data_IF_749079593381
#
_entry.id   IF_749079593381
#
_cell.length_a   1.000
_cell.length_b   1.000
_cell.length_c   1.000
_cell.angle_alpha   90.00
_cell.angle_beta   90.00
_cell.angle_gamma   90.00
#
_symmetry.space_group_name_H-M   'P 1'
#
loop_
_entity.id
_entity.type
_entity.pdbx_description
1 polymer ?
#
# COMPACT_ATOMS: atom_id res chain seq x y z
N UNK A 1 -30.45 -19.49 31.30
CA UNK A 1 -29.83 -18.52 30.92
C UNK A 1 -28.66 -18.23 31.95
N UNK A 2 -28.95 -19.04 33.26
CA UNK A 2 -27.43 -18.94 34.40
C UNK A 2 -26.16 -19.45 33.60
N UNK A 3 -26.60 -20.82 32.70
CA UNK A 3 -25.54 -21.77 32.36
C UNK A 3 -24.47 -21.27 31.20
N UNK A 4 -25.35 -20.26 30.41
CA UNK A 4 -24.69 -18.76 29.96
C UNK A 4 -23.74 -18.11 30.41
N UNK A 5 -24.34 -17.72 31.67
CA UNK A 5 -23.59 -16.45 32.12
C UNK A 5 -22.53 -17.22 33.08
N UNK A 6 -22.62 -18.34 33.50
CA UNK A 6 -21.11 -18.60 33.99
C UNK A 6 -19.97 -19.74 32.87
N UNK A 7 -20.45 -19.98 31.49
CA UNK A 7 -19.90 -20.07 30.64
C UNK A 7 -18.81 -18.81 30.28
N UNK A 8 -19.64 -17.96 29.47
CA UNK A 8 -19.20 -16.73 29.58
C UNK A 8 -18.33 -15.52 30.63
N UNK A 9 -18.49 -16.35 31.68
CA UNK A 9 -17.81 -16.41 33.20
C UNK A 9 -16.21 -16.80 33.36
N UNK A 10 -16.12 -18.07 32.92
CA UNK A 10 -15.34 -19.11 32.65
C UNK A 10 -14.27 -18.37 31.59
N UNK A 11 -14.59 -17.82 30.69
CA UNK A 11 -14.25 -17.85 29.03
C UNK A 11 -13.49 -16.69 29.25
N UNK A 12 -13.71 -15.30 30.26
CA UNK A 12 -13.30 -14.25 30.71
C UNK A 12 -12.21 -14.54 31.49
N UNK A 13 -12.38 -15.51 32.43
CA UNK A 13 -11.57 -15.76 33.84
C UNK A 13 -10.21 -16.79 32.95
N UNK A 14 -10.55 -17.59 32.00
CA UNK A 14 -9.43 -17.84 31.30
C UNK A 14 -8.65 -17.27 29.81
N UNK A 15 -9.14 -16.35 29.68
CA UNK A 15 -8.84 -15.03 28.85
C UNK A 15 -7.82 -14.27 29.76
N UNK A 16 -8.31 -13.59 31.05
CA UNK A 16 -7.51 -13.24 31.50
C UNK A 16 -6.31 -13.67 32.20
N UNK A 17 -5.84 -15.22 32.66
CA UNK A 17 -5.27 -15.71 33.08
C UNK A 17 -4.28 -16.34 32.38
N UNK A 18 -4.51 -16.27 30.51
CA UNK A 18 -3.82 -15.87 29.47
C UNK A 18 -3.12 -14.69 29.49
N UNK A 19 -3.67 -13.78 28.87
CA UNK A 19 -3.28 -12.38 29.28
C UNK A 19 -2.14 -12.02 29.82
N UNK A 20 -2.33 -12.24 31.27
CA UNK A 20 -1.39 -12.40 32.60
C UNK A 20 0.00 -12.91 32.24
N UNK A 21 0.04 -14.02 31.36
CA UNK A 21 1.25 -14.75 30.97
C UNK A 21 1.34 -14.52 29.81
N UNK A 22 0.43 -13.68 28.90
CA UNK A 22 1.08 -12.83 27.89
C UNK A 22 2.17 -11.68 28.16
N UNK A 23 1.30 -11.07 29.30
CA UNK A 23 2.11 -9.57 29.88
C UNK A 23 3.25 -9.89 30.47
N UNK A 24 3.55 -11.06 31.23
CA UNK A 24 4.82 -11.77 31.32
C UNK A 24 5.71 -12.32 30.47
N UNK A 25 5.28 -12.40 29.44
CA UNK A 25 5.90 -12.79 28.49
C UNK A 25 7.05 -12.46 27.64
N UNK A 26 8.17 -11.89 27.35
CA UNK A 26 8.68 -10.93 26.38
C UNK A 26 8.35 -11.46 25.08
N UNK A 27 7.11 -12.09 24.69
CA UNK A 27 6.53 -11.98 23.28
C UNK A 27 6.18 -10.44 23.21
N UNK A 28 5.66 -9.93 24.33
CA UNK A 28 5.11 -8.85 24.06
C UNK A 28 6.09 -7.57 24.18
N UNK A 29 7.35 -7.58 23.27
CA UNK A 29 8.43 -6.47 23.36
C UNK A 29 9.14 -6.87 22.27
N UNK A 30 8.61 -5.76 21.31
CA UNK A 30 9.53 -5.41 19.82
C UNK A 30 11.05 -4.90 20.45
N UNK A 31 11.98 -5.06 20.01
CA UNK A 31 13.37 -5.07 19.86
C UNK A 31 13.92 -3.73 18.95
N UNK A 32 13.29 -2.67 18.93
CA UNK A 32 13.96 -1.54 18.43
C UNK A 32 15.41 -1.25 18.52
N UNK A 33 15.77 -1.30 19.31
CA UNK A 33 17.10 -0.88 19.26
C UNK A 33 17.91 -2.06 20.89
N UNK A 34 19.33 -2.25 20.68
CA UNK A 34 19.64 -3.24 21.32
C UNK A 34 19.85 -3.61 22.86
N UNK A 35 19.21 -1.94 23.19
CA UNK A 35 19.03 -1.41 24.70
C UNK A 35 17.81 -0.66 25.07
N UNK A 36 16.95 -0.84 24.56
CA UNK A 36 16.08 -0.31 24.50
C UNK A 36 14.40 -1.49 24.29
N UNK A 37 13.97 -1.29 25.06
CA UNK A 37 12.99 -2.50 24.88
C UNK A 37 11.28 -1.81 25.14
N UNK A 38 10.28 -2.05 24.17
CA UNK A 38 9.24 -1.01 23.88
C UNK A 38 8.13 -2.15 23.95
N UNK A 39 6.87 -2.31 24.74
CA UNK A 39 5.70 -3.09 24.74
C UNK A 39 5.15 -3.00 23.12
N UNK A 40 4.95 -3.54 22.57
CA UNK A 40 4.44 -4.41 21.52
C UNK A 40 2.95 -3.43 21.79
N UNK A 41 2.18 -3.47 22.50
CA UNK A 41 1.15 -3.09 23.34
C UNK A 41 0.90 -1.43 22.91
N UNK A 42 1.91 -1.03 23.18
CA UNK A 42 1.94 0.77 22.59
C UNK A 42 2.30 0.55 20.81
N UNK A 43 2.72 -0.67 20.47
CA UNK A 43 2.79 -0.03 18.77
C UNK A 43 1.49 -0.88 18.14
N UNK A 44 0.67 -1.39 18.92
CA UNK A 44 -0.94 -2.38 18.72
C UNK A 44 -1.84 -1.20 18.00
N UNK A 45 -1.61 -0.28 18.93
CA UNK A 45 -3.06 1.18 18.95
C UNK A 45 -2.23 1.46 17.94
N UNK A 46 -1.43 2.24 17.71
CA UNK A 46 -1.27 3.06 16.15
C UNK A 46 -0.94 1.90 14.92
N UNK A 47 -0.47 1.05 14.98
CA UNK A 47 -0.43 -0.33 14.00
C UNK A 47 -2.22 -0.49 13.55
N UNK A 48 -2.76 -0.41 14.62
CA UNK A 48 -4.54 -0.36 14.25
C UNK A 48 -4.74 0.65 13.96
N UNK A 49 -4.55 1.94 14.31
CA UNK A 49 -4.93 3.11 13.20
C UNK A 49 -4.22 3.22 11.89
N UNK A 50 -3.07 2.99 11.55
CA UNK A 50 -2.89 2.40 10.16
C UNK A 50 -3.71 1.62 9.03
N UNK A 51 -3.70 0.34 9.67
CA UNK A 51 -4.39 -0.66 8.89
C UNK A 51 -5.67 -0.52 9.02
N UNK A 52 -6.57 -0.09 9.78
CA UNK A 52 -7.85 -0.54 9.98
C UNK A 52 -8.72 0.54 9.14
N UNK A 53 -8.14 2.09 8.85
CA UNK A 53 -8.67 2.35 7.59
C UNK A 53 -8.71 1.87 6.41
N UNK A 54 -7.98 0.94 5.66
CA UNK A 54 -8.10 0.52 4.12
C UNK A 54 -8.90 -0.90 4.79
N UNK A 55 -8.68 -1.99 5.98
CA UNK A 55 -10.16 -2.77 5.94
C UNK A 55 -11.25 -2.59 5.74
N UNK A 56 -11.51 -1.40 6.79
CA UNK A 56 -12.96 -0.94 6.73
C UNK A 56 -13.62 -0.70 5.73
N UNK A 57 -12.85 -0.09 4.79
CA UNK A 57 -13.34 0.47 3.18
C UNK A 57 -12.82 -0.61 2.39
N UNK A 58 -12.24 -1.70 2.29
CA UNK A 58 -12.56 -2.66 1.60
C UNK A 58 -13.15 -3.76 1.96
N UNK A 59 -14.13 -4.21 3.18
CA UNK A 59 -15.20 -4.55 3.78
C UNK A 59 -16.20 -4.03 3.01
N UNK A 60 -16.60 -2.38 3.22
CA UNK A 60 -17.45 -1.82 2.41
C UNK A 60 -17.68 -2.26 1.10
N UNK A 61 -16.86 -2.19 0.36
CA UNK A 61 -16.44 -2.35 -0.77
C UNK A 61 -17.11 -3.50 -1.09
N UNK A 62 -16.47 -4.80 -0.33
CA UNK A 62 -16.96 -6.05 -0.11
C UNK A 62 -18.44 -6.94 -0.20
N UNK A 63 -18.96 -5.90 1.08
CA UNK A 63 -20.65 -6.13 1.21
C UNK A 63 -21.14 -5.06 0.02
N UNK A 64 -20.93 -4.38 -0.60
CA UNK A 64 -21.58 -4.01 -1.47
C UNK A 64 -21.61 -4.87 -3.01
N UNK A 65 -20.62 -5.54 -3.37
CA UNK A 65 -20.63 -6.50 -4.60
C UNK A 65 -22.16 -7.53 -3.88
N UNK A 66 -21.97 -8.41 -2.65
CA UNK A 66 -22.60 -8.85 -1.85
C UNK A 66 -24.13 -8.95 -1.54
N UNK A 67 -24.35 -7.60 -1.65
CA UNK A 67 -25.55 -6.89 -2.01
C UNK A 67 -26.14 -6.97 -2.94
N UNK A 68 -25.57 -6.65 -4.17
CA UNK A 68 -25.71 -6.10 -5.57
C UNK A 68 -26.08 -7.72 -6.11
N UNK A 69 -25.47 -8.69 -5.67
CA UNK A 69 -25.62 -9.95 -6.17
C UNK A 69 -27.25 -10.79 -6.07
N UNK A 70 -27.61 -10.16 -4.26
CA UNK A 70 -28.48 -10.98 -3.82
C UNK A 70 -29.89 -9.83 -4.32
N UNK A 71 -29.53 -8.52 -4.88
CA UNK A 71 -31.05 -8.08 -5.46
C UNK A 71 -31.52 -8.58 -6.75
N UNK A 72 -30.39 -8.85 -7.63
CA UNK A 72 -30.85 -9.81 -8.82
C UNK A 72 -31.84 -10.73 -8.79
N UNK A 73 -31.57 -11.47 -7.93
CA UNK A 73 -31.88 -12.80 -7.24
C UNK A 73 -33.47 -12.86 -7.68
N UNK A 74 -34.21 -11.52 -7.07
CA UNK A 74 -35.97 -10.98 -7.25
C UNK A 74 -36.11 -10.28 -8.41
N UNK A 75 -35.21 -10.07 -9.29
CA UNK A 75 -35.65 -9.35 -10.83
C UNK A 75 -35.82 -9.87 -11.82
N UNK A 76 -36.88 -10.80 -11.76
CA UNK A 76 -37.26 -10.85 -12.94
C UNK A 76 -36.67 -12.36 -14.31
N UNK A 77 -37.28 -13.11 -14.82
CA UNK A 77 -37.39 -13.64 -15.97
C UNK A 77 -37.10 -12.45 -17.41
N UNK A 78 -36.17 -13.01 -18.27
CA UNK A 78 -35.85 -12.08 -19.48
C UNK A 78 -34.67 -11.69 -20.13
N UNK A 79 -33.66 -11.60 -19.16
CA UNK A 79 -32.53 -11.04 -19.25
C UNK A 79 -31.16 -10.73 -18.27
N UNK A 80 -30.52 -11.95 -18.28
CA UNK A 80 -29.33 -11.54 -17.03
C UNK A 80 -28.39 -11.00 -17.29
N UNK A 81 -28.24 -9.49 -16.77
CA UNK A 81 -27.01 -9.00 -16.75
C UNK A 81 -26.01 -9.74 -15.83
N UNK A 82 -25.11 -10.72 -16.55
CA UNK A 82 -24.53 -11.45 -15.46
C UNK A 82 -23.11 -10.78 -15.37
N UNK A 83 -23.05 -10.03 -14.27
CA UNK A 83 -22.06 -9.47 -13.51
C UNK A 83 -21.07 -10.74 -13.75
N UNK A 84 -19.98 -10.13 -14.93
CA UNK A 84 -19.42 -11.34 -15.39
C UNK A 84 -17.92 -10.33 -15.22
N UNK A 85 -17.44 -10.57 -13.31
CA UNK A 85 -16.10 -9.64 -13.17
C UNK A 85 -14.94 -11.04 -13.71
N UNK A 86 -14.30 -10.53 -14.83
CA UNK A 86 -13.05 -11.53 -15.53
C UNK A 86 -11.80 -11.22 -14.20
N UNK A 87 -11.88 -12.31 -13.29
CA UNK A 87 -10.82 -12.35 -12.88
C UNK A 87 -9.30 -12.80 -13.13
N UNK A 88 -9.34 -13.25 -13.81
CA UNK A 88 -8.37 -13.95 -14.95
C UNK A 88 -7.48 -12.52 -15.28
N UNK A 89 -8.27 -11.18 -15.54
CA UNK A 89 -7.72 -10.12 -16.06
C UNK A 89 -7.18 -9.46 -15.42
N UNK A 90 -7.80 -9.33 -14.41
CA UNK A 90 -6.93 -8.69 -12.46
C UNK A 90 -6.00 -9.27 -12.28
N UNK A 91 -5.88 -10.86 -12.70
CA UNK A 91 -4.97 -11.41 -11.75
C UNK A 91 -3.16 -11.63 -12.37
N UNK A 92 -3.62 -11.06 -14.31
CA UNK A 92 -2.30 -11.07 -15.11
C UNK A 92 -2.19 -9.72 -15.00
N UNK A 93 -3.05 -8.75 -14.07
CA UNK A 93 -2.66 -7.08 -14.09
C UNK A 93 -1.77 -7.23 -12.63
N UNK A 94 -2.46 -7.78 -11.78
CA UNK A 94 -1.24 -7.74 -10.56
C UNK A 94 -0.03 -8.92 -10.69
N UNK A 95 -0.11 -9.69 -11.67
CA UNK A 95 1.39 -10.44 -11.92
C UNK A 95 2.33 -9.81 -12.35
N UNK A 96 2.09 -8.96 -13.55
CA UNK A 96 2.65 -8.05 -14.42
C UNK A 96 3.13 -7.33 -13.53
N UNK A 97 2.66 -6.44 -12.82
CA UNK A 97 3.01 -5.24 -11.82
C UNK A 97 4.05 -5.83 -11.03
N UNK A 98 4.03 -7.44 -10.49
CA UNK A 98 5.14 -7.58 -9.52
C UNK A 98 6.25 -8.15 -10.09
N UNK A 99 5.93 -8.55 -11.80
CA UNK A 99 7.19 -8.99 -12.06
C UNK A 99 7.87 -8.19 -13.10
N UNK A 100 7.07 -6.57 -12.78
CA UNK A 100 8.49 -5.59 -13.16
C UNK A 100 8.89 -5.26 -12.33
N UNK A 101 8.24 -5.17 -11.07
CA UNK A 101 8.89 -5.16 -9.55
C UNK A 101 10.27 -5.61 -9.05
N UNK A 102 10.01 -6.75 -9.50
CA UNK A 102 10.83 -8.03 -9.71
C UNK A 102 12.05 -8.05 -10.43
N UNK A 103 12.08 -7.63 -11.84
CA UNK A 103 13.16 -6.53 -12.41
C UNK A 103 13.45 -5.88 -12.30
N UNK A 104 12.96 -4.81 -11.52
CA UNK A 104 13.46 -3.62 -10.83
C UNK A 104 14.43 -3.90 -9.83
N UNK A 105 14.84 -5.12 -8.86
CA UNK A 105 15.62 -5.47 -7.88
C UNK A 105 16.81 -6.68 -8.59
N UNK A 106 16.53 -6.58 -9.93
CA UNK A 106 18.01 -7.45 -10.45
C UNK A 106 18.65 -6.12 -11.56
N UNK A 107 18.16 -5.21 -11.54
CA UNK A 107 19.08 -4.41 -12.51
C UNK A 107 20.40 -3.58 -12.50
N UNK A 108 21.55 -4.19 -12.38
CA UNK A 108 23.12 -3.84 -12.09
C UNK A 108 23.03 -2.38 -12.47
N UNK A 109 23.88 -2.13 -11.20
CA UNK A 109 24.13 -0.39 -10.53
C UNK A 109 24.99 0.29 -11.60
N UNK A 110 25.01 0.31 -12.95
CA UNK A 110 25.76 0.93 -13.72
C UNK A 110 24.85 1.63 -14.46
N UNK A 111 23.76 2.11 -14.28
CA UNK A 111 22.93 2.90 -14.79
C UNK A 111 22.58 3.50 -13.45
N UNK A 112 22.36 5.12 -13.63
CA UNK A 112 21.44 5.89 -12.90
C UNK A 112 20.49 4.96 -12.26
N UNK A 113 20.26 4.22 -10.93
CA UNK A 113 19.23 3.89 -10.74
C UNK A 113 17.79 4.48 -10.78
N UNK A 114 17.96 5.65 -10.47
CA UNK A 114 17.09 7.04 -10.45
C UNK A 114 16.63 7.05 -11.80
N UNK A 115 17.17 6.87 -12.96
CA UNK A 115 16.80 7.25 -14.32
C UNK A 115 15.90 6.33 -14.73
N UNK A 116 16.51 4.75 -14.17
CA UNK A 116 15.65 3.14 -14.36
C UNK A 116 14.79 3.78 -14.09
N UNK A 117 14.44 3.76 -12.58
CA UNK A 117 12.81 3.36 -12.03
C UNK A 117 12.43 4.95 -12.50
N UNK A 118 12.48 6.47 -13.23
CA UNK A 118 11.75 6.87 -13.50
C UNK A 118 11.31 6.61 -15.04
N UNK A 119 12.17 6.49 -15.45
CA UNK A 119 11.98 5.47 -16.95
C UNK A 119 10.89 4.16 -16.95
N UNK A 120 11.24 3.44 -16.17
CA UNK A 120 10.34 2.34 -15.84
C UNK A 120 8.58 2.70 -15.36
N UNK A 121 8.66 3.97 -14.51
CA UNK A 121 7.91 4.25 -13.97
C UNK A 121 7.07 4.80 -15.12
N UNK A 122 7.36 5.27 -16.22
CA UNK A 122 7.00 6.34 -17.00
C UNK A 122 6.27 5.64 -18.35
N UNK A 123 7.06 4.22 -18.27
CA UNK A 123 6.96 3.66 -19.71
C UNK A 123 5.90 2.16 -19.43
N UNK A 124 5.68 2.05 -18.01
CA UNK A 124 4.66 1.28 -17.52
C UNK A 124 3.21 1.17 -17.90
N UNK A 125 3.16 2.46 -17.60
CA UNK A 125 1.51 3.25 -18.27
C UNK A 125 1.03 2.79 -19.57
N UNK A 126 2.10 3.16 -20.28
CA UNK A 126 2.58 2.68 -22.18
C UNK A 126 2.25 1.42 -22.57
N UNK A 127 2.88 0.81 -21.68
CA UNK A 127 3.43 -0.54 -22.34
C UNK A 127 2.00 -1.85 -22.18
N UNK A 128 1.48 -1.13 -21.01
CA UNK A 128 0.27 -2.46 -20.46
C UNK A 128 -0.87 -2.13 -20.90
N UNK A 129 -1.92 -3.16 -21.94
CA UNK A 129 -2.82 -2.93 -22.62
C UNK A 129 -3.84 -2.37 -21.82
N UNK A 130 -4.83 -1.14 -22.06
CA UNK A 130 -5.80 -0.40 -21.49
C UNK A 130 -6.47 -1.47 -21.20
N UNK A 131 -7.64 -1.47 -20.10
CA UNK A 131 -8.68 -1.84 -19.62
C UNK A 131 -9.73 -1.66 -19.94
N UNK A 132 -10.49 -1.66 -20.90
CA UNK A 132 -11.92 -2.16 -21.48
C UNK A 132 -12.35 -2.19 -20.08
N UNK A 133 -12.19 -1.61 -18.57
CA UNK A 133 -13.19 -2.21 -17.77
C UNK A 133 -15.05 -1.94 -17.66
N UNK A 134 -15.54 -2.85 -16.89
CA UNK A 134 -16.72 -2.65 -16.40
C UNK A 134 -16.77 -1.81 -15.23
N UNK A 135 -17.87 -1.16 -14.94
CA UNK A 135 -17.43 -0.30 -13.60
C UNK A 135 -17.26 -1.63 -12.84
N UNK A 136 -18.18 -2.76 -12.52
CA UNK A 136 -18.03 -3.43 -11.16
C UNK A 136 -16.21 -3.76 -11.33
N UNK A 137 -15.70 -4.28 -12.24
CA UNK A 137 -14.52 -4.69 -12.28
C UNK A 137 -13.87 -3.58 -11.78
N UNK A 138 -13.66 -2.03 -11.78
CA UNK A 138 -12.89 -1.24 -11.28
C UNK A 138 -13.21 -1.30 -9.70
N UNK A 139 -14.58 -1.47 -8.79
CA UNK A 139 -14.56 -1.29 -7.93
C UNK A 139 -13.89 -2.77 -7.13
N UNK A 140 -13.97 -4.09 -8.07
CA UNK A 140 -13.50 -4.83 -7.06
C UNK A 140 -11.64 -5.00 -7.56
N UNK A 141 -11.06 -4.45 -8.12
CA UNK A 141 -9.87 -4.36 -8.16
C UNK A 141 -9.63 -3.05 -7.07
N UNK A 142 -9.83 -2.15 -6.98
CA UNK A 142 -10.01 -1.37 -5.84
C UNK A 142 -10.01 -2.11 -4.37
N UNK A 143 -11.01 -3.07 -3.86
CA UNK A 143 -11.09 -3.71 -2.82
C UNK A 143 -9.77 -4.96 -3.13
N UNK A 144 -9.08 -5.41 -3.72
CA UNK A 144 -8.30 -6.27 -4.12
C UNK A 144 -6.88 -5.37 -3.70
N UNK A 145 -6.85 -4.23 -4.05
CA UNK A 145 -5.54 -3.33 -3.94
C UNK A 145 -5.96 -2.83 -2.47
N UNK A 146 -6.79 -2.22 -2.08
CA UNK A 146 -7.16 -2.00 -0.60
C UNK A 146 -6.76 -3.09 0.49
N UNK A 147 -7.38 -4.08 0.36
CA UNK A 147 -7.12 -5.43 0.80
C UNK A 147 -5.24 -5.69 1.03
N UNK A 148 -4.79 -5.57 -0.07
CA UNK A 148 -3.50 -6.06 -0.27
C UNK A 148 -2.33 -4.99 0.27
N UNK A 149 -2.70 -3.84 0.35
CA UNK A 149 -1.96 -2.28 0.43
C UNK A 149 -1.72 -2.55 2.46
N UNK A 150 -3.51 -2.76 3.20
CA UNK A 150 -3.10 -2.88 4.44
C UNK A 150 -2.78 -3.94 4.63
N UNK A 151 -2.84 -5.37 4.28
CA UNK A 151 -1.95 -6.59 4.70
C UNK A 151 -0.70 -6.61 4.82
N UNK A 152 0.09 -5.62 3.54
CA UNK A 152 1.30 -4.95 3.60
C UNK A 152 1.64 -4.24 4.56
N UNK A 153 0.74 -2.93 4.98
CA UNK A 153 0.94 -2.03 5.85
C UNK A 153 1.39 -2.77 7.00
N UNK A 154 0.58 -3.64 7.53
CA UNK A 154 0.23 -4.74 8.76
C UNK A 154 1.60 -5.55 8.72
N UNK A 155 2.10 -6.24 7.97
CA UNK A 155 3.12 -6.91 8.14
C UNK A 155 4.81 -5.75 7.80
N UNK A 156 4.80 -4.88 7.12
CA UNK A 156 5.90 -3.75 7.13
C UNK A 156 5.89 -3.22 8.75
N UNK A 157 5.02 -3.08 9.16
CA UNK A 157 4.81 -2.50 10.55
C UNK A 157 5.20 -3.53 11.70
N UNK A 158 5.23 -4.34 11.57
CA UNK A 158 5.88 -5.78 12.39
C UNK A 158 7.53 -6.14 12.54
N UNK A 159 7.51 -5.43 11.05
CA UNK A 159 9.27 -6.01 10.64
C UNK A 159 9.85 -4.21 10.42
N UNK A 160 9.44 -3.23 10.33
CA UNK A 160 10.01 -1.81 10.80
C UNK A 160 9.09 -0.55 10.75
N UNK A 161 8.42 -0.33 12.19
CA UNK A 161 7.20 0.34 12.28
C UNK A 161 7.60 2.25 11.83
N UNK A 162 8.84 2.39 12.05
CA UNK A 162 8.77 3.51 11.30
C UNK A 162 8.88 3.62 9.77
N UNK A 163 9.30 2.79 9.11
CA UNK A 163 8.68 2.51 7.69
C UNK A 163 7.24 2.49 6.99
N UNK A 164 6.67 1.14 8.10
CA UNK A 164 5.16 1.27 7.73
C UNK A 164 4.54 2.68 8.13
N UNK A 165 4.88 3.93 9.44
CA UNK A 165 4.44 4.92 9.31
C UNK A 165 4.28 5.60 8.54
N UNK A 166 5.76 6.14 7.73
CA UNK A 166 5.72 6.74 6.36
C UNK A 166 5.11 5.77 5.54
N UNK A 167 5.23 4.85 5.07
CA UNK A 167 4.16 4.37 3.86
C UNK A 167 2.35 4.59 3.97
N UNK A 168 2.13 4.39 5.57
CA UNK A 168 0.75 4.61 5.93
C UNK A 168 0.53 6.32 5.57
N UNK A 169 1.46 6.58 5.98
CA UNK A 169 1.01 8.18 6.15
C UNK A 169 1.15 8.79 4.36
N UNK A 170 1.58 8.36 3.65
CA UNK A 170 1.94 8.16 2.12
C UNK A 170 0.25 7.45 1.44
N UNK A 171 0.13 5.94 1.53
CA UNK A 171 -0.24 5.49 0.92
C UNK A 171 -2.31 5.45 1.45
N UNK A 172 -2.14 5.76 2.49
CA UNK A 172 -3.77 6.00 3.23
C UNK A 172 -4.92 7.17 2.77
N UNK A 173 -3.66 8.29 2.26
CA UNK A 173 -4.79 9.62 1.47
C UNK A 173 -5.08 8.81 -0.17
N UNK A 174 -4.19 7.84 -0.59
CA UNK A 174 -4.09 7.36 -1.97
C UNK A 174 -5.88 7.01 -2.03
N UNK A 175 -5.54 5.27 -0.89
CA UNK A 175 -6.46 5.21 -1.16
C UNK A 175 -7.93 5.46 -0.60
N UNK A 176 -8.07 6.80 0.36
CA UNK A 176 -9.14 7.58 -0.06
C UNK A 176 -9.24 8.28 -0.95
N UNK A 177 -8.34 8.96 -1.64
CA UNK A 177 -9.03 9.78 -2.89
C UNK A 177 -8.85 8.91 -4.30
N UNK A 178 -8.61 7.56 -4.34
CA UNK A 178 -8.82 6.82 -5.45
C UNK A 178 -10.23 6.80 -5.81
N UNK A 179 -11.62 6.83 -5.06
CA UNK A 179 -13.34 6.62 -5.03
C UNK A 179 -13.50 7.99 -4.96
N UNK A 180 -12.96 9.30 -5.42
CA UNK A 180 -13.09 10.52 -5.27
C UNK A 180 -14.26 10.47 -6.80
N UNK A 181 -15.47 10.01 -6.96
CA UNK A 181 -16.25 9.83 -8.37
C UNK A 181 -16.83 11.43 -8.38
N UNK A 182 -16.98 12.58 -7.62
CA UNK A 182 -17.81 13.25 -7.56
C UNK A 182 -17.52 14.34 -8.20
N UNK A 183 -16.62 15.22 -9.20
CA UNK A 183 -16.00 16.14 -9.54
C UNK A 183 -16.74 15.65 -11.48
N UNK A 184 -17.46 16.47 -11.61
CA UNK A 184 -18.58 16.51 -12.49
C UNK A 184 -17.59 16.74 -14.25
N UNK A 185 -16.38 17.81 -14.00
CA UNK A 185 -15.50 17.68 -14.48
C UNK A 185 -14.29 16.78 -14.92
N UNK A 186 -14.49 15.90 -16.11
CA UNK A 186 -13.29 15.20 -16.54
C UNK A 186 -11.84 15.65 -16.25
N UNK A 187 -11.39 17.06 -16.55
CA UNK A 187 -10.33 17.47 -16.83
C UNK A 187 -9.73 17.63 -15.28
N UNK A 188 -10.34 18.41 -14.32
CA UNK A 188 -10.40 18.27 -13.08
C UNK A 188 -9.99 16.99 -12.88
N UNK A 189 -10.91 16.06 -12.42
CA UNK A 189 -10.87 14.64 -12.66
C UNK A 189 -9.18 13.77 -12.55
N UNK A 190 -8.61 14.32 -14.14
CA UNK A 190 -7.47 14.01 -14.50
C UNK A 190 -6.45 14.52 -13.93
N UNK A 191 -6.61 16.01 -13.97
CA UNK A 191 -5.46 16.66 -13.35
C UNK A 191 -5.25 16.86 -11.61
N UNK A 192 -6.16 16.67 -11.32
CA UNK A 192 -6.08 15.91 -9.60
C UNK A 192 -5.41 14.77 -9.34
N UNK A 193 -6.15 13.59 -10.32
CA UNK A 193 -5.37 12.40 -10.05
C UNK A 193 -3.81 12.62 -10.67
N UNK A 194 -3.45 13.09 -11.60
CA UNK A 194 -2.09 13.35 -12.11
C UNK A 194 -1.09 13.74 -11.05
N UNK A 195 -1.09 15.18 -10.64
CA UNK A 195 -1.15 15.82 -9.54
C UNK A 195 -0.50 14.96 -8.33
N UNK A 196 -1.64 14.01 -8.06
CA UNK A 196 -1.53 13.38 -6.77
C UNK A 196 -0.41 11.99 -6.91
N UNK A 197 -0.72 11.39 -8.42
CA UNK A 197 0.45 10.32 -8.66
C UNK A 197 1.94 10.90 -9.14
N UNK A 198 2.32 12.04 -9.31
CA UNK A 198 3.23 12.34 -9.40
C UNK A 198 4.18 12.65 -7.76
N UNK A 199 2.94 13.44 -7.10
CA UNK A 199 3.61 13.97 -5.31
C UNK A 199 3.68 12.35 -4.83
N UNK A 200 3.51 11.30 -5.37
CA UNK A 200 3.21 9.87 -4.55
C UNK A 200 4.15 8.66 -5.30
N UNK A 201 5.39 9.56 -6.05
CA UNK A 201 6.30 8.71 -6.49
C UNK A 201 7.08 8.56 -5.46
N UNK A 202 7.68 7.11 -5.00
CA UNK A 202 8.82 6.70 -4.00
C UNK A 202 9.79 7.81 -4.17
N UNK A 203 10.40 8.37 -5.27
CA UNK A 203 11.84 8.92 -5.61
C UNK A 203 11.38 10.15 -5.81
N UNK A 204 10.18 10.83 -5.37
CA UNK A 204 10.21 12.25 -5.01
C UNK A 204 9.96 12.84 -3.38
N UNK A 205 9.48 11.29 -3.01
CA UNK A 205 9.28 11.29 -1.45
C UNK A 205 10.62 11.37 -1.35
N UNK A 206 12.00 10.57 -1.65
CA UNK A 206 13.06 10.04 -0.79
C UNK A 206 13.72 11.39 -1.70
N UNK A 207 13.99 12.20 -2.85
CA UNK A 207 14.33 13.68 -3.09
C UNK A 207 13.60 14.69 -1.97
N UNK A 208 12.34 14.72 -1.70
CA UNK A 208 12.40 15.65 -1.05
C UNK A 208 12.91 15.55 0.76
N UNK A 209 12.63 14.06 1.05
CA UNK A 209 13.31 14.10 2.61
C UNK A 209 14.92 14.16 2.26
N UNK A 210 15.40 14.02 1.57
CA UNK A 210 16.92 13.95 1.32
C UNK A 210 17.06 15.63 1.19
N UNK A 211 16.36 16.29 0.85
CA UNK A 211 16.40 17.86 0.62
C UNK A 211 15.72 18.56 1.63
N UNK A 212 14.92 18.29 2.61
CA UNK A 212 14.39 18.67 3.77
C UNK A 212 15.80 18.11 5.12
N UNK A 213 16.29 16.94 5.01
CA UNK A 213 17.72 16.88 5.44
C UNK A 213 18.80 17.66 5.43
N UNK A 214 19.26 18.15 3.90
CA UNK A 214 20.14 18.94 3.95
C UNK A 214 19.60 20.26 4.34
N UNK A 215 18.62 21.00 4.23
CA UNK A 215 17.80 22.14 4.81
C UNK A 215 17.86 22.28 6.34
N UNK A 216 17.67 20.77 6.84
CA UNK A 216 18.36 20.89 8.47
C UNK A 216 19.52 20.55 9.29
N UNK A 217 20.19 20.50 8.21
CA UNK A 217 22.03 20.10 8.50
C UNK A 217 22.71 21.40 8.25
N UNK A 218 22.32 22.40 7.18
CA UNK A 218 23.30 22.97 6.38
C UNK A 218 22.54 24.03 6.83
N UNK A 219 20.88 24.36 7.17
CA UNK A 219 20.47 25.75 7.61
C UNK A 219 20.18 26.88 6.08
N UNK A 220 20.54 26.76 5.38
CA UNK A 220 21.07 27.18 3.89
C UNK A 220 19.84 26.50 2.97
N UNK A 221 19.39 26.96 2.05
CA UNK A 221 18.46 26.52 0.77
C UNK A 221 19.32 26.71 -0.41
N UNK A 222 19.98 25.03 -0.35
CA UNK A 222 20.65 24.70 -1.48
C UNK A 222 19.92 24.42 -2.69
N UNK A 223 19.71 24.80 -3.55
CA UNK A 223 19.33 24.22 -5.02
C UNK A 223 19.36 22.69 -4.99
N UNK A 224 18.80 22.31 -5.59
CA UNK A 224 18.62 20.67 -5.84
C UNK A 224 19.86 20.16 -6.99
N UNK A 225 20.92 19.47 -6.77
CA UNK A 225 21.59 19.12 -7.71
C UNK A 225 21.27 17.88 -7.88
N UNK A 226 20.72 17.23 -9.16
CA UNK A 226 19.98 16.21 -9.43
C UNK A 226 21.09 15.04 -9.48
N UNK A 227 22.23 15.69 -9.94
CA UNK A 227 23.47 14.43 -10.50
C UNK A 227 23.80 14.15 -8.79
N UNK A 228 23.95 14.98 -7.64
CA UNK A 228 24.65 14.58 -7.09
C UNK A 228 23.27 13.73 -5.78
N UNK A 229 22.10 13.99 -5.86
CA UNK A 229 21.51 13.14 -5.17
C UNK A 229 21.23 11.87 -6.52
N UNK A 230 21.69 11.98 -7.52
CA UNK A 230 21.23 10.40 -8.33
C UNK A 230 22.79 9.52 -7.69
N UNK A 231 24.12 9.96 -7.45
CA UNK A 231 24.80 9.71 -7.09
C UNK A 231 24.98 9.37 -5.27
N UNK A 232 24.44 9.89 -4.65
CA UNK A 232 23.84 9.60 -3.53
C UNK A 232 22.81 8.40 -3.32
N UNK A 233 22.14 8.15 -3.94
CA UNK A 233 20.96 7.29 -4.12
C UNK A 233 21.88 5.83 -4.70
N UNK A 234 22.46 5.90 -5.54
CA UNK A 234 23.16 4.57 -6.28
C UNK A 234 24.24 4.24 -5.18
N UNK A 235 24.80 5.15 -4.07
CA UNK A 235 26.14 4.72 -3.52
C UNK A 235 25.06 4.58 -2.07
N UNK A 236 24.21 5.08 -2.07
CA UNK A 236 23.09 4.24 -0.72
C UNK A 236 22.67 3.03 -1.60
N UNK A 237 21.80 2.78 -2.35
CA UNK A 237 21.62 1.59 -2.81
C UNK A 237 22.56 0.38 -2.89
N UNK A 238 24.37 0.83 -3.31
CA UNK A 238 25.47 0.12 -3.43
C UNK A 238 25.64 -0.64 -2.14
N UNK A 239 25.76 0.41 -1.39
CA UNK A 239 26.25 -0.19 0.50
C UNK A 239 24.61 -0.81 0.72
N UNK A 240 23.79 -0.69 0.27
CA UNK A 240 22.55 -1.55 0.75
C UNK A 240 22.93 -3.45 0.50
N UNK A 241 23.03 -3.36 -1.04
CA UNK A 241 23.74 -4.66 -1.78
C UNK A 241 24.84 -5.11 -0.76
N UNK A 242 25.62 -4.08 -0.70
CA UNK A 242 27.25 -4.44 0.15
C UNK A 242 26.75 -5.35 1.65
N UNK A 243 26.27 -4.72 2.30
CA UNK A 243 25.52 -5.27 3.58
C UNK A 243 24.61 -6.35 3.39
N UNK A 244 23.95 -6.86 2.32
CA UNK A 244 22.53 -7.54 2.45
C UNK A 244 21.37 -7.38 3.30
N UNK A 245 21.09 -6.23 3.34
CA UNK A 245 19.92 -6.19 3.89
C UNK A 245 18.37 -6.14 3.26
N UNK A 246 17.66 -6.57 3.59
CA UNK A 246 16.61 -6.91 3.04
C UNK A 246 15.27 -5.75 2.74
N UNK A 247 15.94 -4.58 3.22
CA UNK A 247 15.03 -3.12 3.22
C UNK A 247 14.98 -2.84 1.97
N UNK A 248 15.37 -2.74 1.00
CA UNK A 248 15.63 -2.48 -0.53
C UNK A 248 14.96 -3.03 -1.27
N UNK A 249 14.87 -4.76 -1.32
CA UNK A 249 13.84 -5.99 -1.72
C UNK A 249 12.67 -5.41 -1.28
N UNK A 250 12.04 -5.62 0.01
CA UNK A 250 10.45 -5.60 0.67
C UNK A 250 10.10 -4.34 0.08
N UNK A 251 11.03 -3.12 0.10
CA UNK A 251 10.65 -1.37 -0.67
C UNK A 251 9.84 -2.12 -2.09
N UNK A 252 10.86 -2.59 -2.85
CA UNK A 252 10.82 -2.86 -4.38
C UNK A 252 9.53 -4.32 -4.49
N UNK A 253 9.95 -4.80 -3.75
CA UNK A 253 8.62 -6.09 -4.33
C UNK A 253 7.34 -5.44 -3.29
N UNK A 254 7.32 -4.66 -2.66
CA UNK A 254 5.75 -4.23 -1.97
C UNK A 254 5.46 -2.66 -2.43
N UNK A 255 6.21 -1.76 -1.76
CA UNK A 255 5.48 -0.28 -2.33
C UNK A 255 5.65 -0.32 -3.78
N UNK A 256 6.36 -0.38 -4.68
CA UNK A 256 6.82 -0.33 -6.07
C UNK A 256 5.29 -0.79 -6.76
N UNK A 257 5.11 -1.91 -6.73
CA UNK A 257 3.66 -2.96 -7.28
C UNK A 257 2.07 -2.55 -6.93
N UNK A 258 2.36 -1.94 -5.64
CA UNK A 258 1.14 -1.38 -5.06
C UNK A 258 1.04 0.34 -5.62
N UNK A 259 2.31 0.94 -5.58
CA UNK A 259 2.12 2.17 -6.49
C UNK A 259 1.58 2.21 -7.76
N UNK A 260 2.20 1.11 -8.86
CA UNK A 260 2.04 0.71 -9.99
C UNK A 260 0.17 0.29 -10.19
N UNK A 261 -0.40 -0.80 -9.42
CA UNK A 261 -1.70 -1.12 -9.13
C UNK A 261 -2.64 0.43 -8.83
N UNK A 262 -2.58 1.24 -8.08
CA UNK A 262 -3.03 2.35 -7.88
C UNK A 262 -2.97 3.38 -9.06
N UNK A 263 -1.68 3.28 -9.80
CA UNK A 263 -1.70 4.73 -10.78
C UNK A 263 -2.48 3.47 -12.14
N UNK A 264 -2.44 2.30 -12.54
CA UNK A 264 -3.42 1.58 -12.96
C UNK A 264 -4.82 2.18 -12.77
N UNK A 265 -5.19 1.61 -11.46
CA UNK A 265 -6.92 1.84 -11.23
C UNK A 265 -6.79 3.63 -11.09
N UNK A 266 -6.04 4.52 -11.65
CA UNK A 266 -6.34 5.87 -12.10
C UNK A 266 -6.68 6.62 -13.21
N UNK A 267 -6.14 5.61 -14.22
CA UNK A 267 -6.33 5.85 -15.61
C UNK A 267 -6.97 4.56 -16.12
N UNK A 268 -7.66 3.90 -15.56
CA UNK A 268 -9.25 3.39 -15.87
C UNK A 268 -9.97 4.69 -15.56
N UNK A 269 -10.16 5.44 -17.31
CA UNK A 269 -11.73 6.25 -17.40
C UNK A 269 -12.41 5.49 -17.40
N UNK A 270 -13.20 5.34 -16.69
CA UNK A 270 -14.51 5.29 -16.94
C UNK A 270 -15.08 5.64 -18.21
N UNK A 271 -15.23 5.43 -18.94
CA UNK A 271 -15.70 5.51 -20.19
C UNK A 271 -17.30 5.17 -20.43
#
# INVERSE_FOLDING_TARGET
>A
MLTVFLIYLGFIRSLNNLLERFHQSFFFYLHINHRNFVSIATYMIPLGLMVLPGLIRSLVLYMSFLSSSSTNLSTTHGRTIKFSIDHSSIFIEIFQCLAISYVLTWIPLKISFLGVSLITMFISPLILPRFRSNVYQFDYFQFILLLMGSALLGCLSLLNYSMAFLTACFLMPCYMFAGFSKFDHWFIKLCCRLLFITFLNPLIFLALYHYLTCILMFGTIVFPDFVQFSNDFDTYIASYHLFNTWTVDVVCLTIIPIWLLLYRSTFGIQS
#
